data_IF_134717525468
#
_entry.id   IF_134717525468
#
_cell.length_a   1.000
_cell.length_b   1.000
_cell.length_c   1.000
_cell.angle_alpha   90.00
_cell.angle_beta   90.00
_cell.angle_gamma   90.00
#
_symmetry.space_group_name_H-M   'P 1'
#
loop_
_entity.id
_entity.type
_entity.pdbx_description
1 polymer ?
#
# COMPACT_ATOMS: atom_id res chain seq x y z
N UNK A 1 71.82 29.46 -14.36
CA UNK A 1 70.89 28.54 -15.52
C UNK A 1 69.93 27.62 -15.15
N UNK A 2 69.32 27.98 -13.90
CA UNK A 2 67.82 28.03 -14.49
C UNK A 2 67.12 26.68 -14.84
N UNK A 3 66.87 25.81 -14.46
CA UNK A 3 65.14 25.70 -14.27
C UNK A 3 64.91 24.49 -13.60
N UNK A 4 63.29 24.93 -12.04
CA UNK A 4 62.53 24.04 -12.12
C UNK A 4 61.76 23.05 -12.59
N UNK A 5 61.30 21.76 -11.73
CA UNK A 5 60.50 20.83 -11.93
C UNK A 5 60.09 19.80 -11.17
N UNK A 6 59.76 18.98 -10.44
CA UNK A 6 57.93 19.22 -9.90
C UNK A 6 57.83 17.77 -8.78
N UNK A 7 57.42 18.56 -7.87
CA UNK A 7 56.90 17.95 -6.84
C UNK A 7 55.75 16.74 -7.25
N UNK A 8 55.91 15.43 -7.07
CA UNK A 8 54.94 14.96 -7.86
C UNK A 8 53.75 14.53 -6.30
N UNK A 9 52.57 15.59 -6.43
CA UNK A 9 51.56 15.22 -5.74
C UNK A 9 51.10 14.28 -6.37
N UNK A 10 50.93 13.08 -5.32
CA UNK A 10 50.23 11.65 -5.32
C UNK A 10 48.90 11.98 -4.94
N UNK A 11 47.98 12.21 -6.02
CA UNK A 11 46.53 12.40 -5.65
C UNK A 11 45.79 11.46 -5.65
N UNK A 12 45.43 10.75 -5.04
CA UNK A 12 44.36 9.96 -4.82
C UNK A 12 43.21 10.50 -4.98
N UNK A 13 42.71 9.78 -6.12
CA UNK A 13 41.25 9.51 -6.86
C UNK A 13 40.25 8.70 -6.11
N UNK A 14 40.13 9.49 -4.83
CA UNK A 14 39.28 8.80 -3.97
C UNK A 14 37.36 8.54 -5.06
N UNK A 15 37.36 8.00 -5.61
CA UNK A 15 36.29 7.91 -6.51
C UNK A 15 35.42 7.65 -5.97
N UNK A 16 34.50 8.61 -5.26
CA UNK A 16 32.92 8.70 -4.97
C UNK A 16 31.72 8.15 -5.70
N UNK A 17 32.06 6.63 -5.73
CA UNK A 17 30.31 5.76 -6.28
C UNK A 17 29.58 6.61 -5.82
N UNK A 18 28.76 8.32 -6.40
CA UNK A 18 27.30 8.41 -6.17
C UNK A 18 26.77 7.68 -6.36
N UNK A 19 26.43 6.58 -5.77
CA UNK A 19 25.28 5.29 -5.96
C UNK A 19 23.91 6.18 -6.65
N UNK A 20 23.78 6.01 -7.71
CA UNK A 20 22.12 6.94 -8.09
C UNK A 20 21.66 5.89 -7.26
N UNK A 21 20.61 6.96 -6.80
CA UNK A 21 19.74 6.62 -6.25
C UNK A 21 18.75 5.82 -6.69
N UNK A 22 18.59 4.22 -6.92
CA UNK A 22 18.19 3.26 -7.78
C UNK A 22 16.44 3.17 -7.24
N UNK A 23 15.49 3.60 -8.20
CA UNK A 23 14.31 3.42 -8.03
C UNK A 23 14.14 2.27 -8.32
N UNK A 24 13.99 1.01 -7.38
CA UNK A 24 14.57 -0.46 -7.68
C UNK A 24 13.26 -1.29 -8.10
N UNK A 25 12.26 -1.55 -8.66
CA UNK A 25 11.78 -2.77 -8.43
C UNK A 25 13.11 -4.10 -9.14
N UNK A 26 13.35 -4.78 -7.79
CA UNK A 26 14.12 -5.82 -7.79
C UNK A 26 13.75 -7.13 -9.38
N UNK A 27 12.35 -7.52 -8.43
CA UNK A 27 12.01 -8.58 -9.00
C UNK A 27 10.22 -8.78 -9.66
N UNK A 28 9.97 -9.18 -10.51
CA UNK A 28 8.36 -9.37 -11.15
C UNK A 28 8.50 -10.86 -10.63
N UNK A 29 7.35 -10.88 -10.27
CA UNK A 29 6.79 -12.65 -10.22
C UNK A 29 5.25 -12.00 -11.21
N UNK A 30 4.92 -12.78 -12.67
CA UNK A 30 3.94 -12.67 -13.40
C UNK A 30 3.28 -13.76 -13.55
N UNK A 31 2.17 -13.82 -14.01
CA UNK A 31 1.49 -15.08 -14.17
C UNK A 31 1.31 -14.70 -15.61
N UNK A 32 1.61 -15.90 -16.11
CA UNK A 32 1.21 -16.05 -17.45
C UNK A 32 0.36 -14.93 -18.25
N UNK A 33 0.52 -14.14 -19.07
CA UNK A 33 -0.96 -13.71 -19.76
C UNK A 33 -1.80 -14.26 -19.85
N UNK A 34 -3.50 -13.82 -19.74
CA UNK A 34 -4.72 -14.54 -19.93
C UNK A 34 -5.71 -13.65 -20.79
N UNK A 35 -6.37 -14.12 -21.87
CA UNK A 35 -7.28 -13.15 -22.22
C UNK A 35 -8.11 -12.53 -21.65
N UNK A 36 -8.49 -11.26 -21.55
CA UNK A 36 -9.28 -9.98 -21.42
C UNK A 36 -10.62 -9.93 -21.61
N UNK A 37 -11.50 -9.68 -21.07
CA UNK A 37 -12.96 -9.47 -21.44
C UNK A 37 -13.49 -10.50 -22.30
N UNK A 38 -13.19 -11.73 -21.66
CA UNK A 38 -13.69 -12.85 -22.49
C UNK A 38 -13.24 -12.72 -24.20
N UNK A 39 -11.83 -12.21 -24.35
CA UNK A 39 -11.70 -12.22 -25.75
C UNK A 39 -12.02 -11.40 -27.01
N UNK A 40 -12.69 -10.14 -26.10
CA UNK A 40 -13.40 -9.27 -27.21
C UNK A 40 -12.30 -8.45 -27.88
N UNK A 41 -13.03 -8.20 -29.38
CA UNK A 41 -11.90 -7.53 -29.81
C UNK A 41 -12.51 -5.75 -30.38
N UNK A 42 -11.72 -4.96 -30.01
CA UNK A 42 -12.49 -3.77 -29.77
C UNK A 42 -11.58 -2.96 -30.85
N UNK A 43 -12.33 -2.06 -31.81
CA UNK A 43 -11.85 -1.70 -32.90
C UNK A 43 -10.74 -0.83 -32.78
N UNK A 44 -9.71 -0.53 -33.31
CA UNK A 44 -8.62 0.09 -32.71
C UNK A 44 -7.37 -0.49 -32.58
N UNK A 45 -7.91 -1.26 -31.28
CA UNK A 45 -6.76 -1.87 -30.17
C UNK A 45 -6.36 -3.48 -30.50
N UNK A 46 -7.54 -4.35 -30.88
CA UNK A 46 -7.68 -5.71 -31.15
C UNK A 46 -7.78 -6.21 -29.69
N UNK A 47 -7.48 -7.02 -30.05
CA UNK A 47 -8.20 -8.32 -27.96
C UNK A 47 -6.96 -8.07 -26.82
N UNK A 48 -7.18 -7.60 -25.99
CA UNK A 48 -6.31 -7.25 -24.61
C UNK A 48 -6.15 -8.57 -23.84
N UNK A 49 -5.58 -8.34 -23.35
CA UNK A 49 -4.98 -9.60 -21.83
C UNK A 49 -4.27 -8.98 -20.99
N UNK A 50 -4.54 -10.20 -20.15
CA UNK A 50 -4.25 -9.68 -18.70
C UNK A 50 -3.07 -10.17 -17.94
N UNK A 51 -2.48 -9.75 -17.06
CA UNK A 51 -1.07 -10.01 -16.49
C UNK A 51 -1.51 -9.90 -15.08
N UNK A 52 -1.09 -10.38 -14.07
CA UNK A 52 -1.01 -10.14 -12.41
C UNK A 52 0.14 -10.31 -12.06
N UNK A 53 0.29 -10.12 -10.52
CA UNK A 53 1.43 -10.43 -9.97
C UNK A 53 1.97 -9.79 -8.92
N UNK A 54 3.06 -9.86 -8.45
CA UNK A 54 3.79 -9.13 -7.54
C UNK A 54 5.06 -8.53 -8.24
N UNK A 55 5.01 -7.25 -8.00
CA UNK A 55 6.41 -6.57 -8.24
C UNK A 55 7.27 -6.30 -6.46
N UNK A 56 7.96 -6.61 -6.47
CA UNK A 56 9.30 -6.98 -5.03
C UNK A 56 10.28 -5.44 -5.23
N UNK A 57 10.30 -4.96 -4.53
CA UNK A 57 11.07 -3.54 -4.13
C UNK A 57 12.34 -3.21 -3.34
N UNK A 58 13.07 -2.02 -3.39
CA UNK A 58 13.92 -2.28 -2.22
C UNK A 58 14.49 -0.58 -2.51
N UNK A 59 14.56 -0.04 -1.23
CA UNK A 59 14.86 1.11 -1.21
C UNK A 59 15.96 1.64 -0.18
N UNK A 60 16.72 2.38 0.06
CA UNK A 60 17.92 2.76 0.54
C UNK A 60 17.27 3.87 1.47
N UNK A 61 17.48 3.72 2.92
CA UNK A 61 16.71 3.94 4.03
C UNK A 61 17.55 5.29 3.80
N UNK A 62 18.77 5.73 3.55
CA UNK A 62 19.52 6.69 3.81
C UNK A 62 19.62 7.92 2.44
N UNK A 63 18.89 7.09 1.65
CA UNK A 63 18.95 8.18 0.46
C UNK A 63 17.98 9.44 0.39
N UNK A 64 18.00 10.37 0.39
CA UNK A 64 17.70 11.74 0.62
C UNK A 64 16.32 11.72 0.14
N UNK A 65 15.63 11.42 -0.18
CA UNK A 65 14.12 11.18 -1.47
C UNK A 65 13.47 9.58 -0.47
N UNK A 66 14.18 8.72 0.64
CA UNK A 66 13.07 7.76 1.03
C UNK A 66 14.20 8.47 2.45
N UNK A 67 14.69 8.81 3.22
CA UNK A 67 15.01 9.38 3.95
C UNK A 67 13.79 10.04 4.80
N UNK A 68 12.82 10.60 3.96
CA UNK A 68 12.06 11.59 4.83
C UNK A 68 10.50 10.35 4.92
N UNK A 69 10.87 9.31 4.93
CA UNK A 69 9.54 8.48 4.92
C UNK A 69 9.85 8.01 6.35
N UNK A 70 8.75 8.22 7.41
CA UNK A 70 8.38 7.93 8.61
C UNK A 70 8.98 6.49 9.05
N UNK A 71 9.71 6.19 9.66
CA UNK A 71 10.15 5.24 10.91
C UNK A 71 11.34 4.16 9.66
N UNK A 72 11.40 4.63 8.42
CA UNK A 72 12.25 4.12 7.78
C UNK A 72 13.73 3.64 7.87
N UNK A 73 14.45 4.59 8.79
CA UNK A 73 15.81 3.96 9.66
C UNK A 73 15.62 2.82 10.84
N UNK A 74 14.31 2.77 11.16
CA UNK A 74 13.91 1.36 12.32
C UNK A 74 13.34 0.02 11.28
N UNK A 75 13.22 0.25 9.97
CA UNK A 75 12.34 -0.74 9.20
C UNK A 75 14.18 -1.70 9.44
N UNK A 76 13.29 -3.15 9.28
CA UNK A 76 14.25 -4.05 8.91
C UNK A 76 14.83 -4.03 6.94
N UNK A 77 16.39 -4.27 7.53
CA UNK A 77 17.22 -4.56 6.34
C UNK A 77 17.55 -5.76 5.53
N UNK A 78 17.68 -6.27 4.62
CA UNK A 78 18.20 -6.96 3.85
C UNK A 78 19.69 -6.60 3.76
N UNK A 79 20.71 -7.93 3.37
CA UNK A 79 22.07 -8.30 3.61
C UNK A 79 22.46 -6.79 2.51
N UNK A 80 21.94 -6.04 1.88
CA UNK A 80 22.64 -5.11 0.60
C UNK A 80 21.96 -3.81 2.01
N UNK A 81 21.40 -4.11 2.78
CA UNK A 81 21.34 -2.82 3.56
C UNK A 81 19.76 -2.10 3.26
N UNK A 82 19.56 -2.45 2.25
CA UNK A 82 17.94 -2.26 1.83
C UNK A 82 16.83 -2.31 2.58
N UNK A 83 15.75 -1.65 2.47
CA UNK A 83 14.31 -1.80 2.90
C UNK A 83 13.44 -2.02 2.08
N UNK A 84 12.95 -3.25 1.96
CA UNK A 84 12.18 -4.30 0.80
C UNK A 84 10.94 -3.90 1.33
N UNK A 85 9.93 -4.27 0.15
CA UNK A 85 8.63 -4.32 -0.16
C UNK A 85 7.98 -5.27 -1.18
N UNK A 86 6.89 -4.98 -1.23
CA UNK A 86 6.01 -5.62 -2.43
C UNK A 86 4.62 -5.15 -2.77
N UNK A 87 4.66 -5.20 -3.62
CA UNK A 87 3.27 -4.84 -4.26
C UNK A 87 2.18 -5.74 -5.62
N UNK A 88 1.51 -5.39 -5.19
CA UNK A 88 0.29 -6.73 -6.04
C UNK A 88 0.63 -5.65 -7.77
N UNK A 89 0.13 -6.43 -8.38
CA UNK A 89 0.21 -5.78 -9.79
C UNK A 89 -0.88 -6.51 -10.56
N UNK A 90 -1.61 -5.52 -11.63
CA UNK A 90 -2.57 -6.24 -12.02
C UNK A 90 -2.93 -5.53 -13.57
N UNK A 91 -2.10 -6.00 -14.72
CA UNK A 91 -2.36 -5.10 -15.83
C UNK A 91 -3.12 -5.52 -16.95
N UNK A 92 -3.88 -4.55 -17.71
CA UNK A 92 -4.64 -4.63 -18.65
C UNK A 92 -4.05 -4.02 -20.05
N UNK A 93 -3.54 -4.75 -21.28
CA UNK A 93 -2.82 -4.06 -22.16
C UNK A 93 -3.66 -4.53 -23.41
N UNK A 94 -2.96 -4.06 -24.49
CA UNK A 94 -3.61 -4.68 -25.58
C UNK A 94 -2.65 -5.99 -26.05
N UNK A 95 -3.48 -7.59 -26.82
CA UNK A 95 -2.65 -8.58 -27.04
C UNK A 95 -1.21 -8.20 -27.94
N UNK A 96 -1.95 -7.00 -28.91
CA UNK A 96 -0.93 -6.89 -29.74
C UNK A 96 0.21 -5.33 -29.90
N UNK A 97 1.36 -5.33 -29.21
CA UNK A 97 1.39 -4.25 -28.31
C UNK A 97 1.40 -3.46 -29.88
N UNK A 98 1.78 -3.37 -31.15
CA UNK A 98 1.72 -2.51 -31.74
C UNK A 98 0.51 -1.87 -32.29
N UNK A 99 -0.48 -1.67 -31.47
CA UNK A 99 -2.06 -1.87 -31.29
C UNK A 99 -2.09 -0.58 -30.24
N UNK A 100 -1.38 -1.02 -29.10
CA UNK A 100 -1.27 0.28 -27.99
C UNK A 100 -1.26 1.63 -28.19
N UNK A 101 -1.82 2.35 -27.71
CA UNK A 101 -1.87 4.11 -27.98
C UNK A 101 -0.33 4.65 -27.05
N UNK A 102 0.21 3.55 -26.91
CA UNK A 102 1.26 4.22 -25.74
C UNK A 102 1.07 4.94 -24.50
N UNK A 103 0.63 4.93 -23.95
CA UNK A 103 -0.35 5.93 -22.61
C UNK A 103 -0.55 4.38 -22.11
N UNK A 104 0.04 4.81 -20.43
CA UNK A 104 0.00 4.06 -19.20
C UNK A 104 -0.96 4.73 -18.35
N UNK A 105 -2.03 4.51 -18.33
CA UNK A 105 -2.95 4.67 -16.99
C UNK A 105 -2.77 3.98 -15.65
N UNK A 106 -2.17 4.30 -15.34
CA UNK A 106 -1.57 4.27 -13.74
C UNK A 106 -2.01 4.34 -12.59
N UNK A 107 -3.29 3.66 -12.58
CA UNK A 107 -4.10 3.59 -11.67
C UNK A 107 -3.81 3.20 -10.27
N UNK A 108 -3.68 4.73 -8.88
CA UNK A 108 -3.70 4.86 -7.48
C UNK A 108 -4.84 3.83 -6.89
N UNK A 109 -4.88 2.78 -6.86
CA UNK A 109 -6.71 1.99 -6.60
C UNK A 109 -6.89 2.76 -4.80
N UNK A 110 -7.97 2.75 -4.62
CA UNK A 110 -8.84 2.85 -3.55
C UNK A 110 -8.86 1.94 -2.42
N UNK A 111 -7.99 1.91 -1.52
CA UNK A 111 -7.87 0.59 -0.70
C UNK A 111 -8.13 -0.45 -1.15
N UNK A 112 -7.13 -0.34 -2.07
CA UNK A 112 -7.17 -1.41 -3.23
C UNK A 112 -8.21 -2.01 -4.33
N UNK A 113 -8.81 -0.99 -4.45
CA UNK A 113 -10.16 -1.33 -4.98
C UNK A 113 -9.92 -0.63 -6.59
N UNK A 114 -10.26 -1.18 -8.09
CA UNK A 114 -9.85 -1.11 -8.93
C UNK A 114 -10.97 0.04 -9.80
N UNK A 115 -10.48 0.98 -9.23
CA UNK A 115 -11.32 2.07 -9.91
C UNK A 115 -11.57 2.39 -11.62
N UNK A 116 -10.50 2.45 -12.16
CA UNK A 116 -9.65 2.85 -13.45
C UNK A 116 -10.92 2.46 -14.90
N UNK A 117 -11.18 1.38 -14.67
CA UNK A 117 -12.18 0.98 -16.24
C UNK A 117 -13.98 1.61 -15.49
N UNK A 118 -14.17 1.71 -14.53
CA UNK A 118 -15.18 2.46 -13.89
C UNK A 118 -15.58 3.98 -14.27
N UNK A 119 -14.19 4.61 -13.67
CA UNK A 119 -14.30 5.92 -14.33
C UNK A 119 -14.14 6.34 -15.35
N UNK A 120 -13.41 5.85 -16.62
CA UNK A 120 -13.54 6.21 -17.83
C UNK A 120 -14.36 5.53 -18.60
N UNK A 121 -14.87 4.33 -18.63
CA UNK A 121 -15.83 3.52 -19.69
C UNK A 121 -17.51 3.78 -18.82
N UNK A 122 -18.17 4.14 -19.82
CA UNK A 122 -19.29 3.78 -19.57
C UNK A 122 -20.14 2.27 -19.26
N UNK A 123 -21.44 2.68 -18.91
CA UNK A 123 -22.26 1.22 -19.21
C UNK A 123 -21.45 -0.07 -18.20
N UNK A 124 -20.48 0.28 -17.07
CA UNK A 124 -19.51 -0.78 -16.15
C UNK A 124 -20.33 -1.26 -15.10
N UNK A 125 -20.80 -2.24 -14.74
CA UNK A 125 -20.61 -2.66 -13.50
C UNK A 125 -20.62 -2.30 -12.12
N UNK A 126 -21.34 -1.67 -11.53
CA UNK A 126 -20.99 -0.65 -10.82
C UNK A 126 -20.35 -1.04 -8.94
N UNK A 127 -20.93 -1.82 -8.54
CA UNK A 127 -20.09 -2.83 -6.84
C UNK A 127 -18.80 -3.08 -7.20
N UNK A 128 -17.76 -2.36 -6.50
CA UNK A 128 -16.52 -2.79 -6.10
C UNK A 128 -16.00 -4.17 -6.44
N UNK A 129 -17.07 -5.43 -5.81
CA UNK A 129 -16.35 -6.40 -6.60
C UNK A 129 -16.24 -6.35 -7.74
N UNK A 130 -17.52 -6.42 -8.60
CA UNK A 130 -17.15 -6.15 -10.41
C UNK A 130 -15.99 -5.63 -11.02
N UNK A 131 -16.10 -4.86 -9.91
CA UNK A 131 -14.85 -3.55 -10.20
C UNK A 131 -13.65 -4.36 -10.05
N UNK A 132 -13.13 -5.10 -9.77
CA UNK A 132 -12.24 -5.62 -8.86
C UNK A 132 -11.87 -6.78 -9.69
N UNK A 133 -12.45 -7.36 -10.21
CA UNK A 133 -12.71 -8.37 -11.14
C UNK A 133 -11.65 -8.09 -12.43
N UNK A 134 -12.37 -6.62 -12.66
CA UNK A 134 -11.88 -5.91 -13.85
C UNK A 134 -12.09 -6.92 -15.47
N UNK A 135 -13.33 -7.60 -15.44
CA UNK A 135 -13.88 -8.50 -16.39
C UNK A 135 -14.99 -7.74 -17.09
N UNK A 136 -15.70 -6.70 -16.89
CA UNK A 136 -16.66 -5.92 -17.61
C UNK A 136 -15.84 -4.42 -18.39
N UNK A 137 -15.45 -4.49 -19.64
CA UNK A 137 -15.36 -3.14 -20.42
C UNK A 137 -16.35 -2.28 -20.05
N UNK A 138 -17.67 -2.21 -20.31
CA UNK A 138 -18.40 -1.57 -20.28
C UNK A 138 -18.49 -1.09 -21.80
N UNK A 139 -18.54 -0.15 -22.04
CA UNK A 139 -18.47 0.50 -23.46
C UNK A 139 -17.47 0.32 -24.47
N UNK A 140 -16.16 0.31 -23.07
CA UNK A 140 -14.77 -0.42 -23.67
C UNK A 140 -14.02 1.16 -24.35
N UNK A 141 -14.40 2.31 -23.71
CA UNK A 141 -13.70 3.34 -24.06
C UNK A 141 -12.22 3.53 -24.29
N UNK A 142 -11.93 3.17 -22.79
CA UNK A 142 -10.36 2.88 -22.74
C UNK A 142 -9.42 1.80 -23.94
N UNK A 143 -10.37 0.85 -23.78
CA UNK A 143 -9.85 -0.35 -24.85
C UNK A 143 -10.01 0.00 -26.22
N UNK A 144 -11.19 0.28 -26.57
CA UNK A 144 -10.67 0.81 -28.33
C UNK A 144 -9.85 1.81 -28.38
N UNK A 145 -9.11 2.67 -27.31
CA UNK A 145 -8.34 3.63 -27.52
C UNK A 145 -6.74 3.08 -27.41
N UNK A 146 -6.79 2.00 -27.00
CA UNK A 146 -5.30 1.00 -27.01
C UNK A 146 -4.71 1.74 -26.06
N UNK A 147 -5.05 1.84 -24.71
CA UNK A 147 -4.90 2.17 -23.38
C UNK A 147 -4.11 0.77 -22.64
N UNK A 148 -2.91 1.13 -21.98
CA UNK A 148 -2.56 0.29 -21.19
C UNK A 148 -3.10 0.56 -19.90
N UNK A 149 -3.63 -0.52 -18.71
CA UNK A 149 -4.32 -0.05 -17.70
C UNK A 149 -3.11 -0.61 -16.24
N UNK A 150 -2.89 -0.51 -15.50
CA UNK A 150 -2.22 -0.83 -14.24
C UNK A 150 -2.98 -0.45 -12.98
N UNK A 151 -3.28 -1.30 -12.35
CA UNK A 151 -2.88 -1.30 -11.09
C UNK A 151 -2.27 -1.95 -9.99
N UNK A 152 -1.93 -1.27 -8.77
CA UNK A 152 -0.78 -1.41 -8.17
C UNK A 152 -1.33 -1.21 -6.70
N UNK A 153 -0.98 -2.31 -5.47
CA UNK A 153 -0.73 -2.35 -3.95
C UNK A 153 -0.10 -0.94 -3.35
N UNK A 154 -0.91 -0.08 -2.72
CA UNK A 154 -0.05 0.78 -2.00
C UNK A 154 0.04 1.08 -0.77
N UNK A 155 -1.29 0.54 -0.17
CA UNK A 155 -1.69 0.69 1.55
C UNK A 155 -1.20 -0.29 1.92
N UNK A 156 -0.66 -0.72 3.35
CA UNK A 156 -0.40 -2.00 3.68
C UNK A 156 -0.81 -2.19 5.33
N UNK A 157 -2.14 -1.33 5.42
CA UNK A 157 -3.01 -2.08 5.98
C UNK A 157 -4.24 -2.65 5.27
N UNK A 158 -4.51 -2.82 4.14
CA UNK A 158 -5.79 -3.32 3.16
C UNK A 158 -5.64 -5.04 3.83
N UNK A 159 -6.45 -5.46 3.84
CA UNK A 159 -6.49 -7.02 4.05
C UNK A 159 -6.85 -7.50 2.65
N UNK A 160 -6.51 -8.45 2.43
CA UNK A 160 -7.04 -9.98 1.38
C UNK A 160 -8.67 -9.90 1.30
N UNK A 161 -8.67 -10.37 0.04
CA UNK A 161 -10.26 -9.91 -0.38
C UNK A 161 -11.07 -9.65 -1.29
N UNK A 162 -11.98 -9.92 -2.02
CA UNK A 162 -12.55 -9.33 -3.32
C UNK A 162 -11.47 -8.82 -4.38
N UNK A 163 -10.61 -9.58 -4.29
CA UNK A 163 -9.38 -8.97 -5.63
C UNK A 163 -8.69 -8.09 -5.56
N UNK A 164 -8.67 -7.51 -4.23
CA UNK A 164 -7.98 -6.05 -4.09
C UNK A 164 -6.39 -6.04 -4.18
N UNK A 165 -6.27 -4.96 -4.43
CA UNK A 165 -4.39 -5.13 -4.79
C UNK A 165 -3.93 -4.94 -3.10
N UNK A 166 -3.17 -5.98 -3.16
CA UNK A 166 -2.32 -5.25 -1.42
C UNK A 166 -0.89 -5.04 -1.38
N UNK A 167 -0.45 -4.52 -0.07
CA UNK A 167 1.32 -3.73 -0.42
C UNK A 167 1.37 -4.51 1.18
N UNK A 168 2.73 -5.23 1.37
CA UNK A 168 3.28 -5.41 1.91
C UNK A 168 4.31 -4.53 2.16
N UNK A 169 4.28 -3.97 3.63
CA UNK A 169 5.47 -2.66 4.27
C UNK A 169 5.95 -3.40 5.40
N UNK A 170 6.85 -3.74 6.10
CA UNK A 170 7.94 -3.71 7.01
C UNK A 170 7.43 -3.46 8.46
N UNK A 171 6.48 -4.08 9.03
CA UNK A 171 6.97 -3.19 10.72
C UNK A 171 8.29 -2.93 11.29
N UNK A 172 8.51 -1.45 11.40
CA UNK A 172 9.56 -0.95 12.20
C UNK A 172 10.01 -1.52 13.33
N UNK A 173 11.29 -1.76 14.06
CA UNK A 173 11.08 -1.73 14.77
C UNK A 173 12.37 -0.99 16.22
N UNK A 174 12.63 -1.23 17.19
CA UNK A 174 13.42 -0.04 17.81
C UNK A 174 14.85 -1.08 17.71
N UNK A 175 15.89 -0.02 17.84
CA UNK A 175 17.52 -0.59 17.62
C UNK A 175 17.68 -1.78 18.30
N UNK A 176 17.05 -2.15 19.61
CA UNK A 176 17.56 -3.70 19.86
C UNK A 176 15.99 -4.39 19.71
N UNK A 177 15.39 -4.08 18.52
CA UNK A 177 14.60 -5.30 18.02
C UNK A 177 13.32 -5.22 19.10
N UNK A 178 12.86 -4.31 19.93
CA UNK A 178 11.62 -4.11 20.45
C UNK A 178 10.57 -3.66 19.78
N UNK A 179 9.51 -3.62 20.23
CA UNK A 179 7.99 -3.29 19.43
C UNK A 179 8.34 -2.07 19.65
N UNK A 180 7.88 -0.88 18.58
CA UNK A 180 7.45 0.44 18.44
C UNK A 180 6.19 0.12 19.38
N UNK A 181 5.91 1.15 19.86
CA UNK A 181 4.24 1.54 20.62
C UNK A 181 4.14 3.16 20.49
N UNK A 182 3.04 3.43 20.14
CA UNK A 182 2.41 4.49 19.82
C UNK A 182 1.03 5.12 20.78
N UNK A 183 0.30 6.42 20.69
CA UNK A 183 -1.00 6.28 20.42
C UNK A 183 -1.63 6.39 19.47
N UNK A 184 -2.35 5.80 19.52
CA UNK A 184 -3.47 5.97 18.00
C UNK A 184 -4.75 6.54 18.63
N UNK A 185 -5.64 7.15 17.89
CA UNK A 185 -6.59 7.89 17.94
C UNK A 185 -7.63 6.61 16.98
N UNK A 186 -8.85 5.82 17.39
CA UNK A 186 -9.61 5.54 15.96
C UNK A 186 -10.97 5.94 17.01
N UNK A 187 -11.70 6.22 15.77
CA UNK A 187 -13.36 6.84 15.94
C UNK A 187 -14.20 5.42 14.92
N UNK A 188 -14.73 4.80 15.88
CA UNK A 188 -15.45 3.25 15.63
C UNK A 188 -16.88 3.85 15.22
N UNK A 189 -17.75 3.20 13.76
CA UNK A 189 -18.75 3.52 13.83
C UNK A 189 -19.90 2.48 13.16
N UNK A 190 -20.63 1.75 13.55
CA UNK A 190 -21.36 0.67 13.53
C UNK A 190 -22.91 1.02 12.54
N UNK A 191 -22.70 0.11 11.24
CA UNK A 191 -23.84 0.17 10.53
C UNK A 191 -25.21 -0.98 11.37
N UNK A 192 -25.02 -1.81 12.24
CA UNK A 192 -25.72 -2.31 13.07
C UNK A 192 -25.16 -2.74 14.62
N UNK A 193 -25.93 -2.69 15.06
CA UNK A 193 -25.80 -3.22 17.04
C UNK A 193 -24.66 -4.24 16.58
N UNK A 194 -23.86 -3.77 17.38
CA UNK A 194 -22.51 -5.18 17.80
C UNK A 194 -21.93 -5.19 19.33
N UNK A 195 -21.92 -6.01 19.54
CA UNK A 195 -20.46 -5.79 20.95
C UNK A 195 -19.57 -5.68 20.65
N UNK A 196 -18.93 -6.09 19.26
CA UNK A 196 -17.27 -6.46 19.15
C UNK A 196 -17.17 -5.47 18.01
N UNK A 197 -16.01 -4.61 17.93
CA UNK A 197 -15.33 -4.01 16.52
C UNK A 197 -13.96 -4.38 16.36
N UNK A 198 -13.46 -4.42 14.99
CA UNK A 198 -11.92 -3.84 15.08
C UNK A 198 -11.95 -2.44 15.54
N UNK A 199 -10.58 -2.48 16.63
CA UNK A 199 -9.68 -1.47 16.81
C UNK A 199 -9.88 -0.42 16.20
N UNK A 200 -9.18 -0.29 14.58
CA UNK A 200 -9.49 0.73 13.68
C UNK A 200 -11.04 0.66 12.45
N UNK A 201 -11.71 -0.25 13.37
CA UNK A 201 -12.96 -0.33 12.21
C UNK A 201 -13.78 1.15 12.27
N UNK A 202 -14.41 1.14 11.24
CA UNK A 202 -15.14 2.40 11.08
C UNK A 202 -15.76 2.69 9.49
N UNK A 203 -16.91 3.09 9.79
CA UNK A 203 -18.10 3.74 8.11
C UNK A 203 -16.88 3.18 7.05
N UNK A 204 -15.80 4.06 6.39
CA UNK A 204 -15.17 4.06 5.44
C UNK A 204 -14.05 2.91 5.71
N UNK A 205 -14.16 1.89 6.72
CA UNK A 205 -13.23 0.87 6.64
C UNK A 205 -13.59 -0.51 6.44
N UNK A 206 -14.90 -0.27 6.60
CA UNK A 206 -16.17 -1.83 6.86
C UNK A 206 -15.37 -2.80 6.84
N UNK A 207 -14.49 -3.11 7.96
CA UNK A 207 -13.51 -4.19 8.56
C UNK A 207 -12.65 -4.35 7.53
N UNK A 208 -12.34 -4.09 6.72
CA UNK A 208 -11.39 -4.60 5.28
C UNK A 208 -9.87 -3.66 5.51
N UNK A 209 -9.72 -3.34 6.88
CA UNK A 209 -8.43 -3.18 7.35
C UNK A 209 -7.48 -3.29 8.33
N UNK A 210 -6.51 -3.77 8.65
CA UNK A 210 -5.20 -4.08 9.03
C UNK A 210 -4.84 -3.06 10.47
N UNK A 211 -5.98 -3.24 11.48
CA UNK A 211 -5.92 -2.16 12.20
C UNK A 211 -4.49 -2.27 13.19
N UNK A 212 -3.71 -0.86 13.59
CA UNK A 212 -2.89 -1.69 15.04
C UNK A 212 -3.12 -2.52 15.82
N UNK A 213 -2.31 -3.74 16.15
CA UNK A 213 -2.67 -3.85 17.06
C UNK A 213 -2.42 -3.29 18.66
N UNK A 214 -3.70 -3.41 19.59
CA UNK A 214 -2.85 -2.67 21.50
C UNK A 214 -1.56 -3.59 21.49
N UNK A 215 -0.86 -2.68 22.09
CA UNK A 215 0.06 -2.77 22.94
C UNK A 215 -0.04 -4.11 24.01
N UNK A 216 -1.01 -3.78 24.72
CA UNK A 216 -1.32 -4.77 25.92
C UNK A 216 -3.40 -4.82 26.06
N UNK A 217 -4.17 -6.11 25.94
CA UNK A 217 -5.40 -6.05 25.99
C UNK A 217 -5.63 -5.69 27.44
N UNK A 218 -5.06 -5.37 28.54
CA UNK A 218 -5.56 -5.30 29.58
C UNK A 218 -5.74 -3.19 29.72
N UNK A 219 -7.19 -3.01 29.85
CA UNK A 219 -7.17 -1.95 29.74
C UNK A 219 -7.72 -1.11 30.96
N UNK A 220 -7.50 -1.79 32.03
CA UNK A 220 -7.46 -1.43 33.54
C UNK A 220 -6.16 -1.05 34.19
N UNK A 221 -5.38 -1.18 33.68
CA UNK A 221 -4.03 -1.26 34.27
C UNK A 221 -3.03 0.52 33.57
N UNK A 222 -2.57 0.74 34.27
CA UNK A 222 -1.78 1.90 33.30
C UNK A 222 -0.52 1.45 32.97
N UNK A 223 -0.06 2.10 31.77
CA UNK A 223 1.32 1.38 31.40
C UNK A 223 2.30 2.56 32.32
N UNK A 224 3.72 2.50 32.05
CA UNK A 224 4.73 2.73 33.19
C UNK A 224 4.63 4.45 32.73
N UNK A 225 4.39 4.87 31.87
CA UNK A 225 4.18 6.13 31.42
C UNK A 225 2.85 7.15 32.04
N UNK A 226 2.35 5.88 32.66
CA UNK A 226 1.03 6.41 33.51
C UNK A 226 -0.55 6.88 32.23
N UNK A 227 -0.21 6.17 31.17
CA UNK A 227 -1.25 6.29 29.92
C UNK A 227 -2.37 5.49 30.27
N UNK A 228 -3.43 5.42 30.10
CA UNK A 228 -4.40 4.25 30.36
C UNK A 228 -5.19 4.80 29.22
N UNK A 229 -5.68 3.86 28.12
CA UNK A 229 -6.48 3.92 27.06
C UNK A 229 -7.89 4.56 27.43
N UNK A 230 -8.42 5.07 26.71
CA UNK A 230 -9.68 5.20 26.94
C UNK A 230 -10.95 5.07 25.61
N UNK A 231 -12.08 5.23 26.20
CA UNK A 231 -13.39 4.98 25.07
C UNK A 231 -14.41 5.68 25.54
N UNK A 232 -14.47 6.65 24.51
CA UNK A 232 -15.64 7.82 24.80
C UNK A 232 -17.01 7.78 23.87
N UNK A 233 -17.63 8.16 23.65
CA UNK A 233 -18.86 8.04 22.89
C UNK A 233 -19.89 9.42 22.76
N UNK A 234 -20.09 9.98 21.48
CA UNK A 234 -20.62 11.14 21.07
C UNK A 234 -21.56 11.03 19.91
N UNK A 235 -22.68 11.81 20.32
CA UNK A 235 -23.63 11.75 18.71
C UNK A 235 -23.43 12.49 17.57
N UNK A 236 -22.78 13.51 17.98
CA UNK A 236 -21.98 14.62 16.90
C UNK A 236 -20.47 15.03 17.27
N UNK A 237 -19.75 15.15 15.93
CA UNK A 237 -18.22 14.87 16.28
C UNK A 237 -17.89 16.68 16.78
N UNK A 238 -18.53 17.46 16.98
CA UNK A 238 -18.45 18.58 17.66
C UNK A 238 -19.06 18.28 19.44
N UNK A 239 -19.64 17.65 19.73
CA UNK A 239 -20.05 17.41 20.74
C UNK A 239 -18.72 16.94 21.81
N UNK A 240 -18.88 17.14 23.16
CA UNK A 240 -17.97 16.23 24.10
C UNK A 240 -18.37 15.26 24.05
N UNK A 241 -17.00 14.03 24.11
CA UNK A 241 -17.09 12.93 24.54
C UNK A 241 -18.04 12.49 26.04
N UNK A 242 -18.65 11.57 26.21
CA UNK A 242 -19.04 10.73 27.29
C UNK A 242 -17.75 9.97 27.38
N UNK A 243 -17.39 9.99 28.76
CA UNK A 243 -16.27 8.61 29.07
C UNK A 243 -16.66 7.16 29.63
N UNK A 244 -16.59 6.31 28.88
CA UNK A 244 -17.41 5.00 28.87
C UNK A 244 -16.22 3.95 29.99
N UNK A 245 -16.91 4.04 31.05
CA UNK A 245 -15.66 3.60 32.02
C UNK A 245 -15.04 2.22 31.82
N UNK A 246 -13.52 1.74 32.18
CA UNK A 246 -12.76 0.67 31.67
C UNK A 246 -13.19 -0.01 31.92
N UNK A 247 -14.00 -0.37 32.93
CA UNK A 247 -14.75 -1.15 33.71
C UNK A 247 -15.65 -2.17 32.54
N UNK A 248 -16.54 -0.98 31.67
CA UNK A 248 -17.49 -1.71 31.05
C UNK A 248 -17.01 -2.03 29.36
N UNK A 249 -15.49 -1.95 29.42
CA UNK A 249 -15.67 -2.42 27.59
C UNK A 249 -14.20 -2.98 27.97
N UNK A 250 -13.06 -3.79 26.61
CA UNK A 250 -12.07 -4.50 26.85
C UNK A 250 -11.74 -4.57 25.49
N UNK A 251 -10.62 -4.72 25.43
CA UNK A 251 -10.25 -4.97 24.04
C UNK A 251 -9.70 -6.44 23.87
N UNK A 252 -10.88 -7.47 22.83
CA UNK A 252 -11.01 -8.27 22.70
C UNK A 252 -12.33 -9.05 21.82
N UNK A 253 -12.65 -10.13 21.67
CA UNK A 253 -13.97 -10.08 21.30
C UNK A 253 -15.19 -10.82 22.81
N UNK A 254 -14.73 -10.09 23.24
CA UNK A 254 -15.61 -9.61 25.16
C UNK A 254 -14.79 -11.01 25.85
N UNK A 255 -15.09 -11.90 25.73
CA UNK A 255 -15.07 -13.42 26.62
C UNK A 255 -13.24 -13.49 25.96
N UNK A 256 -12.99 -12.88 24.89
CA UNK A 256 -11.53 -13.45 24.05
C UNK A 256 -10.74 -12.58 24.25
N UNK A 257 -9.40 -12.14 24.66
CA UNK A 257 -8.70 -11.30 24.17
C UNK A 257 -8.73 -11.28 23.04
N UNK A 258 -7.98 -10.00 22.25
CA UNK A 258 -8.24 -10.09 20.92
C UNK A 258 -7.24 -8.34 20.80
N UNK A 259 -5.85 -8.77 20.46
CA UNK A 259 -4.94 -6.64 20.24
C UNK A 259 -5.80 -6.21 19.49
N UNK A 260 -6.54 -6.82 18.07
CA UNK A 260 -6.96 -6.06 17.23
C UNK A 260 -8.74 -5.78 17.11
N UNK A 261 -9.39 -6.12 18.34
CA UNK A 261 -10.63 -5.87 18.44
C UNK A 261 -11.17 -5.50 19.72
N UNK A 262 -11.91 -4.41 19.75
CA UNK A 262 -12.45 -3.95 21.09
C UNK A 262 -13.95 -4.55 21.39
N UNK A 263 -14.38 -5.02 22.27
CA UNK A 263 -15.61 -4.99 22.90
C UNK A 263 -16.47 -3.74 24.09
N UNK A 264 -17.83 -3.90 23.53
CA UNK A 264 -18.74 -2.86 24.12
C UNK A 264 -19.92 -4.27 24.82
N UNK A 265 -19.52 -5.13 25.78
CA UNK A 265 -21.11 -5.72 26.23
C UNK A 265 -21.93 -5.35 26.06
N UNK A 266 -22.31 -3.61 26.54
CA UNK A 266 -23.56 -2.85 26.68
C UNK A 266 -23.87 -2.66 24.61
N UNK A 267 -22.82 -2.62 24.00
CA UNK A 267 -23.34 -2.55 22.22
C UNK A 267 -22.60 -1.54 22.28
N UNK A 268 -22.05 -1.13 21.24
CA UNK A 268 -21.71 -0.67 19.71
C UNK A 268 -23.15 0.04 19.76
N UNK A 269 -23.78 1.00 18.86
CA UNK A 269 -25.18 1.47 18.40
C UNK A 269 -24.70 2.33 16.85
N UNK A 270 -25.13 2.25 16.04
CA UNK A 270 -25.47 3.15 15.15
C UNK A 270 -26.05 4.61 15.32
N UNK A 271 -25.31 5.36 14.72
CA UNK A 271 -25.54 6.98 15.17
C UNK A 271 -24.92 7.44 16.09
N UNK A 272 -24.10 6.79 16.54
CA UNK A 272 -22.94 7.08 17.64
C UNK A 272 -20.93 6.71 17.25
N UNK A 273 -20.51 8.15 17.60
CA UNK A 273 -19.27 8.21 17.35
C UNK A 273 -18.89 7.67 18.77
N UNK A 274 -18.52 6.44 18.82
CA UNK A 274 -16.85 5.77 19.46
C UNK A 274 -15.76 6.14 19.48
N UNK A 275 -14.74 6.98 20.39
CA UNK A 275 -13.40 7.23 20.18
C UNK A 275 -12.58 6.29 21.24
N UNK A 276 -11.85 5.44 20.48
CA UNK A 276 -10.74 5.11 21.21
C UNK A 276 -9.64 5.61 21.34
N UNK A 277 -9.05 5.45 22.19
CA UNK A 277 -7.56 6.16 22.34
C UNK A 277 -6.78 5.19 22.98
N UNK A 278 -6.09 4.42 22.40
CA UNK A 278 -5.12 3.22 23.15
C UNK A 278 -3.32 3.66 22.55
N UNK A 279 -2.73 2.59 23.41
CA UNK A 279 -1.36 2.32 23.18
C UNK A 279 -1.17 1.64 21.72
N UNK A 280 -1.05 1.33 20.77
CA UNK A 280 -0.65 0.52 19.41
C UNK A 280 0.68 -0.03 19.40
N UNK A 281 1.25 -1.47 19.13
CA UNK A 281 2.40 -1.10 18.63
C UNK A 281 2.35 -2.22 16.99
N UNK A 282 3.70 -2.11 16.48
CA UNK A 282 3.68 -3.05 15.32
C UNK A 282 3.67 -1.82 14.27
N UNK A 283 4.04 -0.53 14.22
CA UNK A 283 3.61 0.32 12.66
C UNK A 283 4.63 0.08 11.50
N UNK A 284 3.46 -0.05 11.00
CA UNK A 284 4.08 -0.39 9.25
C UNK A 284 4.62 0.51 8.59
N UNK A 285 5.81 0.66 7.96
CA UNK A 285 6.27 1.44 7.29
C UNK A 285 5.86 2.30 6.45
N UNK A 286 4.16 2.43 6.17
CA UNK A 286 3.59 2.97 5.04
C UNK A 286 3.85 4.13 4.44
N UNK A 287 4.84 4.66 4.32
CA UNK A 287 5.27 5.83 3.35
C UNK A 287 6.18 4.86 2.77
N UNK A 288 6.48 3.91 2.48
CA UNK A 288 6.77 2.74 1.40
C UNK A 288 5.93 3.00 -0.04
N UNK A 289 4.48 2.76 0.53
CA UNK A 289 3.71 2.38 -0.66
C UNK A 289 3.54 3.80 -1.74
N UNK A 290 4.24 4.68 -1.26
CA UNK A 290 4.65 5.94 -2.25
C UNK A 290 5.80 5.85 -3.16
N UNK A 291 6.84 5.02 -2.58
CA UNK A 291 8.00 4.63 -3.12
C UNK A 291 7.38 3.66 -3.71
N UNK A 292 7.08 2.64 -3.73
CA UNK A 292 6.61 1.53 -4.65
C UNK A 292 5.46 2.04 -5.69
N UNK A 293 4.62 3.04 -5.64
CA UNK A 293 4.31 3.71 -7.01
C UNK A 293 5.49 4.46 -7.84
N UNK A 294 5.85 5.42 -7.22
CA UNK A 294 7.21 5.37 -7.81
C UNK A 294 8.09 4.59 -8.39
N UNK A 295 8.39 3.55 -8.04
CA UNK A 295 9.44 2.78 -8.38
C UNK A 295 8.85 1.95 -9.55
N UNK A 296 7.76 1.55 -9.30
CA UNK A 296 7.03 0.59 -10.65
C UNK A 296 6.94 1.63 -11.43
N UNK A 297 6.02 2.89 -11.58
CA UNK A 297 6.10 3.93 -12.37
C UNK A 297 7.22 4.28 -13.23
N UNK A 298 8.44 3.98 -12.86
CA UNK A 298 9.73 4.43 -13.36
C UNK A 298 10.02 3.12 -13.78
N UNK A 299 9.95 2.21 -13.70
CA UNK A 299 10.30 0.78 -13.83
C UNK A 299 9.64 0.37 -15.17
N UNK A 300 8.48 1.01 -14.87
CA UNK A 300 7.23 0.41 -16.30
C UNK A 300 7.61 1.36 -17.41
N UNK A 301 8.16 2.44 -17.47
CA UNK A 301 8.20 3.41 -18.23
C UNK A 301 9.71 3.51 -18.70
N UNK A 302 10.79 3.09 -17.94
CA UNK A 302 12.05 3.19 -18.68
C UNK A 302 12.97 1.75 -18.38
N UNK A 303 12.84 0.66 -17.81
CA UNK A 303 13.47 -0.78 -18.03
C UNK A 303 12.67 -1.74 -18.99
N UNK A 304 13.33 -2.51 -19.32
CA UNK A 304 13.53 -3.67 -20.70
C UNK A 304 12.68 -4.97 -19.67
N UNK A 305 13.54 -5.16 -18.26
CA UNK A 305 13.36 -6.22 -17.44
C UNK A 305 14.15 -6.03 -15.78
N UNK A 306 13.23 -6.13 -15.13
CA UNK A 306 14.10 -7.00 -14.22
C UNK A 306 15.31 -7.50 -13.45
N UNK A 307 16.18 -7.41 -12.24
CA UNK A 307 17.29 -7.66 -12.01
C UNK A 307 17.21 -9.80 -12.05
N UNK A 308 16.10 -10.05 -11.86
CA UNK A 308 16.57 -11.61 -12.71
C UNK A 308 15.93 -12.15 -14.04
N UNK A 309 15.56 -10.82 -15.04
CA UNK A 309 15.32 -11.16 -16.14
C UNK A 309 14.04 -10.97 -16.73
N UNK A 310 13.32 -11.22 -15.80
CA UNK A 310 11.67 -10.96 -16.45
C UNK A 310 11.75 -9.55 -16.63
N UNK A 311 10.84 -9.51 -17.95
CA UNK A 311 10.95 -8.65 -19.12
C UNK A 311 9.33 -7.42 -18.42
N UNK A 312 9.86 -6.37 -18.77
CA UNK A 312 8.63 -5.56 -18.40
C UNK A 312 7.41 -5.62 -18.97
N UNK A 313 6.03 -6.03 -18.59
CA UNK A 313 5.07 -6.44 -18.94
C UNK A 313 3.85 -5.81 -19.51
N UNK A 314 4.99 -4.11 -19.71
CA UNK A 314 4.02 -3.02 -20.57
C UNK A 314 5.45 -2.66 -21.54
N UNK A 315 4.52 -3.16 -23.00
CA UNK A 315 5.59 -2.77 -24.13
C UNK A 315 5.85 -1.81 -24.74
N UNK A 316 6.21 -0.82 -24.47
CA UNK A 316 6.99 -0.05 -25.30
C UNK A 316 6.78 -0.15 -27.21
N UNK A 317 6.00 0.74 -27.72
CA UNK A 317 6.06 0.67 -28.89
C UNK A 317 7.45 1.21 -30.13
N UNK A 318 7.96 0.94 -31.01
CA UNK A 318 9.26 1.43 -31.63
C UNK A 318 8.63 2.47 -30.97
N UNK A 319 9.77 3.75 -30.21
CA UNK A 319 9.90 5.26 -30.26
C UNK A 319 9.57 5.15 -29.09
N UNK A 320 9.10 4.71 -28.58
CA UNK A 320 8.86 5.18 -26.93
C UNK A 320 10.23 4.90 -26.21
N UNK A 321 11.09 5.81 -25.96
CA UNK A 321 12.59 5.64 -24.91
C UNK A 321 12.42 5.63 -23.65
N UNK A 322 13.44 4.37 -23.39
CA UNK A 322 13.74 3.86 -21.97
C UNK A 322 14.33 5.76 -21.51
#
# INVERSE_FOLDING_TARGET
>A
MEMFKTLLRATCALGLLIGTAEARITRLELSVPEPAFDGKVFAGAGKFERVRGKAYGEVDPKAPGNAIIQDIGLAPKNARGMVEYVTDIDIIRPADPARSNNVLLFNVVNRGNKGAIGLFNADVKANVADQNTASDPGDGWLQQRGYTVVWFGWQGDVMAGNNRQLFAAPVARNKDGSAITGIVRSEIVVQAPTRTSAVGGGWFTEGGHDSYPTASTDNGTKFADGFLPTLTVRVRESAPGVVIPNSDWSFGDCDKPDAKKVCLPAGFKPGHLYELIYRATDPKVMGLGFAAGRDLGTFLKTRDKDDAGTANPVVHGPGVKA
#
